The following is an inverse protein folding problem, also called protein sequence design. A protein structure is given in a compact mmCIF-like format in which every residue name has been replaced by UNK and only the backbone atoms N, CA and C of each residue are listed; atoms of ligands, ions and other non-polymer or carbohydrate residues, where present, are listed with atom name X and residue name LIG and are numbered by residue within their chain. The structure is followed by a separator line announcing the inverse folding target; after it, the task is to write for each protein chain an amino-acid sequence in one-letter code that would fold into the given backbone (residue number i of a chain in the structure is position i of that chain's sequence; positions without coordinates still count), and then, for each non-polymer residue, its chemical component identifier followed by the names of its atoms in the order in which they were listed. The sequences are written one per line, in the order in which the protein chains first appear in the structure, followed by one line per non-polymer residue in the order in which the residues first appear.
data_IF_027373009052
#
_entry.id   IF_027373009052
#
_cell.length_a   1.000
_cell.length_b   1.000
_cell.length_c   1.000
_cell.angle_alpha   90.00
_cell.angle_beta   90.00
_cell.angle_gamma   90.00
#
_symmetry.space_group_name_H-M   'P 1'
#
loop_
_entity.id
_entity.type
_entity.pdbx_description
1 polymer ?
#
# COMPACT_ATOMS: atom_id res chain seq x y z
N UNK A 1 17.77 -26.63 20.46
CA UNK A 1 17.82 -25.65 19.41
C UNK A 1 17.06 -24.38 18.67
N UNK A 2 18.06 -23.39 18.68
CA UNK A 2 17.49 -22.13 18.21
C UNK A 2 17.16 -22.51 16.53
N UNK A 3 15.93 -22.53 16.33
CA UNK A 3 15.57 -22.73 14.44
C UNK A 3 15.91 -20.93 14.38
N UNK A 4 16.76 -21.44 13.14
CA UNK A 4 17.18 -19.97 12.41
C UNK A 4 16.66 -20.35 11.15
N UNK A 5 15.86 -19.39 10.41
CA UNK A 5 15.49 -19.63 9.28
C UNK A 5 16.42 -17.60 8.42
N UNK A 6 17.39 -18.24 7.67
CA UNK A 6 17.80 -17.56 6.37
C UNK A 6 17.07 -17.10 5.55
N UNK A 7 16.79 -15.89 5.20
CA UNK A 7 16.09 -15.41 3.83
C UNK A 7 16.33 -14.01 2.90
N UNK A 8 16.45 -13.96 2.14
CA UNK A 8 16.84 -12.83 1.21
C UNK A 8 16.52 -11.41 1.65
N UNK A 9 17.03 -10.49 2.21
CA UNK A 9 16.77 -9.22 2.74
C UNK A 9 15.16 -8.82 1.92
N UNK A 10 14.44 -8.69 2.53
CA UNK A 10 12.89 -8.29 1.53
C UNK A 10 12.97 -7.06 0.84
N UNK A 11 11.79 -6.91 0.44
CA UNK A 11 11.34 -5.82 -0.05
C UNK A 11 10.15 -5.03 0.54
N UNK A 12 9.54 -3.93 0.90
CA UNK A 12 8.64 -3.35 0.71
C UNK A 12 7.26 -3.06 -0.30
N UNK A 13 6.92 -2.88 -0.37
CA UNK A 13 6.16 -2.49 -1.78
C UNK A 13 5.11 -1.50 -1.49
N UNK A 14 4.71 -1.23 -0.29
CA UNK A 14 3.64 -0.43 0.52
C UNK A 14 4.26 0.84 1.92
N UNK A 15 5.00 1.39 1.74
CA UNK A 15 5.41 2.07 2.70
C UNK A 15 4.86 4.15 3.04
N UNK A 16 4.31 4.13 4.16
CA UNK A 16 4.69 5.40 4.69
C UNK A 16 5.63 6.09 5.82
N UNK A 17 6.82 7.22 4.81
CA UNK A 17 7.85 7.71 6.03
C UNK A 17 7.51 8.96 6.75
N UNK A 18 6.04 9.72 5.75
CA UNK A 18 5.45 11.14 6.24
C UNK A 18 7.45 11.43 6.10
N UNK A 19 7.42 13.13 6.60
CA UNK A 19 8.67 13.82 6.66
C UNK A 19 8.64 14.59 7.78
N UNK A 20 10.30 15.11 7.86
CA UNK A 20 10.14 15.77 9.31
C UNK A 20 10.59 14.92 10.34
N UNK A 21 10.74 15.35 11.47
CA UNK A 21 10.80 14.26 12.63
C UNK A 21 10.22 13.24 12.56
N UNK A 22 8.87 13.17 11.99
CA UNK A 22 8.52 11.66 11.93
C UNK A 22 8.75 10.67 10.90
N UNK A 23 9.82 11.28 9.58
CA UNK A 23 10.59 10.37 8.98
C UNK A 23 11.98 9.64 10.01
N UNK A 24 12.42 11.09 10.74
CA UNK A 24 13.50 10.08 11.35
C UNK A 24 13.70 9.68 12.26
N UNK A 25 11.96 9.96 12.87
CA UNK A 25 12.07 8.43 13.96
C UNK A 25 11.17 6.89 13.47
N UNK A 26 10.55 6.94 12.40
CA UNK A 26 10.10 5.76 11.80
C UNK A 26 11.61 5.42 10.57
N UNK A 27 11.62 5.97 10.51
CA UNK A 27 12.73 5.32 8.83
C UNK A 27 13.48 4.29 9.59
N UNK A 28 14.60 4.20 10.52
CA UNK A 28 15.39 3.08 11.40
C UNK A 28 14.83 2.16 11.43
N UNK A 29 13.26 1.83 11.71
CA UNK A 29 12.75 0.51 11.66
C UNK A 29 12.27 0.10 10.86
N UNK A 30 11.96 0.19 9.99
CA UNK A 30 12.20 -0.26 8.11
C UNK A 30 13.09 -0.49 7.48
N UNK A 31 14.39 0.49 7.69
CA UNK A 31 15.60 0.24 7.07
C UNK A 31 16.29 -0.96 7.96
N UNK A 32 16.26 -1.25 8.96
CA UNK A 32 16.76 -2.36 9.52
C UNK A 32 16.44 -3.58 8.90
N UNK A 33 14.85 -3.48 8.41
CA UNK A 33 14.54 -4.88 7.95
C UNK A 33 14.49 -5.29 6.25
N UNK A 34 14.13 -4.08 5.35
CA UNK A 34 13.93 -3.89 3.96
C UNK A 34 15.07 -3.11 3.20
N UNK A 35 15.86 -3.91 2.24
CA UNK A 35 16.21 -3.12 1.30
C UNK A 35 15.84 -2.28 0.43
N UNK A 36 14.56 -2.22 0.08
CA UNK A 36 14.03 -1.26 -0.70
C UNK A 36 12.87 -0.86 -0.43
N UNK A 37 11.72 0.13 -0.24
CA UNK A 37 10.37 0.27 0.11
C UNK A 37 9.81 1.22 -1.13
N UNK A 38 8.75 0.70 -1.68
CA UNK A 38 8.00 1.70 -2.67
C UNK A 38 7.82 2.80 -1.31
N UNK A 39 7.54 4.08 -1.84
CA UNK A 39 7.66 5.11 -1.00
C UNK A 39 6.16 6.14 -1.32
N UNK A 40 4.88 5.92 -0.33
CA UNK A 40 3.58 6.57 -0.82
C UNK A 40 3.57 8.11 -0.51
N UNK A 41 3.15 8.58 -1.83
CA UNK A 41 3.14 10.26 -1.98
C UNK A 41 2.51 11.31 -1.33
N UNK A 42 1.78 10.60 -0.21
CA UNK A 42 0.86 11.49 0.45
C UNK A 42 1.03 12.19 1.73
N UNK A 43 1.98 13.06 1.24
CA UNK A 43 2.20 14.30 2.18
C UNK A 43 1.55 15.21 2.04
N UNK A 44 1.77 16.42 2.86
CA UNK A 44 1.12 17.52 2.98
C UNK A 44 2.23 18.66 2.80
N UNK A 45 2.51 19.18 1.19
CA UNK A 45 1.71 18.51 0.03
C UNK A 45 1.94 17.45 -0.25
N UNK A 46 1.24 16.83 -1.56
CA UNK A 46 1.53 15.57 -1.91
C UNK A 46 3.01 15.63 -2.87
N UNK A 47 3.18 14.59 -2.94
CA UNK A 47 4.44 14.57 -4.08
C UNK A 47 3.45 14.53 -5.50
N UNK A 48 4.04 15.13 -6.36
CA UNK A 48 3.10 15.47 -7.55
C UNK A 48 3.60 15.37 -8.82
N UNK A 49 5.12 15.88 -8.64
CA UNK A 49 6.28 16.05 -9.76
C UNK A 49 7.42 15.32 -9.56
N UNK A 50 8.25 15.08 -10.45
CA UNK A 50 9.20 14.78 -10.40
C UNK A 50 10.39 15.30 -9.81
N UNK A 51 10.20 16.37 -9.71
CA UNK A 51 10.99 17.45 -8.98
C UNK A 51 10.60 17.02 -7.40
N UNK A 52 9.55 17.20 -7.16
CA UNK A 52 9.00 16.78 -5.93
C UNK A 52 9.40 15.25 -5.49
N UNK A 53 9.29 14.40 -6.21
CA UNK A 53 9.64 13.22 -5.78
C UNK A 53 11.29 12.92 -5.54
N UNK A 54 11.85 13.68 -6.33
CA UNK A 54 13.72 14.05 -6.65
C UNK A 54 13.78 14.45 -4.15
N UNK A 55 13.09 15.80 -4.75
CA UNK A 55 13.59 16.46 -3.09
C UNK A 55 12.76 15.57 -1.94
N UNK A 56 12.04 14.91 -2.27
CA UNK A 56 11.47 13.69 -1.14
C UNK A 56 12.77 12.67 -1.04
N UNK A 57 12.82 11.90 -2.36
CA UNK A 57 13.90 10.82 -2.22
C UNK A 57 15.14 11.14 -1.16
N UNK A 58 15.57 13.09 -1.75
CA UNK A 58 16.95 13.47 -0.89
C UNK A 58 17.18 13.39 0.40
N UNK A 59 15.86 13.71 1.04
CA UNK A 59 15.22 13.80 2.57
C UNK A 59 15.55 12.32 3.32
N UNK A 60 14.98 11.67 2.48
CA UNK A 60 14.63 10.03 3.30
C UNK A 60 16.42 9.87 3.11
N UNK A 61 16.78 10.06 2.23
CA UNK A 61 18.22 9.79 1.98
C UNK A 61 19.60 10.61 3.42
N UNK A 62 18.84 11.46 3.34
CA UNK A 62 19.83 12.08 4.24
C UNK A 62 19.13 12.01 5.90
N UNK A 63 18.29 11.25 6.03
CA UNK A 63 17.79 10.66 7.16
C UNK A 63 18.49 9.32 7.58
N UNK A 64 18.40 8.74 6.67
CA UNK A 64 18.63 7.11 6.69
C UNK A 64 19.63 6.76 7.12
N UNK A 65 19.75 5.72 8.30
CA UNK A 65 20.70 5.49 9.37
C UNK A 65 21.33 4.45 8.20
N UNK A 66 20.89 3.77 7.80
CA UNK A 66 22.06 2.97 7.03
C UNK A 66 22.31 2.92 5.77
N UNK A 67 22.93 4.07 5.17
CA UNK A 67 23.38 4.62 4.15
C UNK A 67 24.06 3.44 3.01
N UNK A 68 23.23 3.57 1.87
CA UNK A 68 23.43 2.30 0.50
C UNK A 68 23.22 1.27 1.24
N UNK A 69 22.39 0.59 2.21
CA UNK A 69 21.62 -0.50 2.39
C UNK A 69 19.99 -0.54 2.50
N UNK A 70 19.40 0.55 2.08
CA UNK A 70 18.13 0.84 1.84
C UNK A 70 17.91 1.91 0.70
N UNK A 71 16.83 1.39 -0.32
CA UNK A 71 16.81 2.05 -1.07
C UNK A 71 15.33 2.93 -1.66
N UNK A 72 15.25 3.93 -1.33
CA UNK A 72 13.50 4.61 -1.26
C UNK A 72 13.15 4.51 -3.19
N UNK A 73 11.90 3.88 -3.26
CA UNK A 73 11.16 3.48 -4.70
C UNK A 73 10.60 4.84 -4.90
N UNK A 74 10.49 5.80 -5.65
CA UNK A 74 9.69 6.57 -5.23
C UNK A 74 8.50 6.39 -6.44
N UNK A 75 7.56 7.09 -5.77
CA UNK A 75 5.72 6.98 -6.71
C UNK A 75 5.50 8.81 -6.41
N UNK A 76 4.37 9.09 -7.63
CA UNK A 76 4.44 10.48 -8.08
C UNK A 76 2.21 9.94 -7.25
N UNK A 77 2.11 10.84 -6.78
CA UNK A 77 0.22 10.85 -6.27
C UNK A 77 -0.29 11.59 -7.88
N UNK A 78 -1.22 10.77 -8.33
CA UNK A 78 -1.90 10.83 -9.38
C UNK A 78 -3.03 11.81 -8.84
N UNK A 79 -3.14 12.65 -9.73
CA UNK A 79 -4.22 13.96 -9.69
C UNK A 79 -4.74 13.86 -10.71
N UNK A 80 -6.07 14.75 -11.13
CA UNK A 80 -6.52 15.43 -12.41
C UNK A 80 -5.94 16.76 -13.44
N UNK A 81 -4.80 17.17 -12.51
CA UNK A 81 -3.73 17.73 -13.26
C UNK A 81 -2.55 17.54 -13.45
N UNK A 82 -2.29 15.70 -13.16
CA UNK A 82 -0.94 15.71 -13.44
C UNK A 82 -0.44 15.36 -14.75
N UNK A 83 0.90 16.01 -15.14
CA UNK A 83 1.42 15.73 -16.43
C UNK A 83 1.91 15.23 -16.80
N UNK A 84 1.52 14.22 -17.96
CA UNK A 84 1.46 13.37 -19.06
C UNK A 84 3.60 13.07 -19.06
N UNK A 85 3.93 14.21 -19.32
CA UNK A 85 5.38 14.20 -20.02
C UNK A 85 6.11 14.19 -18.60
N UNK A 86 5.83 15.19 -17.75
CA UNK A 86 6.63 14.67 -16.12
C UNK A 86 7.05 13.38 -15.52
N UNK A 87 5.65 12.57 -15.86
CA UNK A 87 5.58 11.12 -15.35
C UNK A 87 6.00 10.76 -16.61
N UNK A 88 6.47 10.69 -17.33
CA UNK A 88 6.99 9.48 -18.84
C UNK A 88 8.66 9.77 -18.41
N UNK A 89 9.02 11.33 -17.98
CA UNK A 89 10.14 11.98 -18.10
C UNK A 89 10.70 11.30 -16.26
N UNK A 90 9.47 11.37 -15.18
CA UNK A 90 10.05 10.62 -14.03
C UNK A 90 10.58 8.85 -13.81
N UNK A 91 9.67 8.37 -14.82
CA UNK A 91 9.84 6.87 -14.96
C UNK A 91 11.22 6.66 -15.82
N UNK A 92 11.30 7.70 -16.84
CA UNK A 92 12.73 7.67 -17.97
C UNK A 92 14.09 7.95 -16.83
N UNK A 93 13.92 8.63 -16.20
CA UNK A 93 14.97 8.88 -15.47
C UNK A 93 15.45 8.37 -14.18
N UNK A 94 14.65 7.10 -14.12
CA UNK A 94 14.67 5.68 -13.11
C UNK A 94 14.54 6.21 -11.67
N UNK A 95 13.68 7.22 -11.58
CA UNK A 95 13.69 7.99 -9.89
C UNK A 95 12.22 7.32 -9.53
N UNK A 96 11.29 7.10 -10.64
CA UNK A 96 10.26 6.85 -9.97
C UNK A 96 9.64 4.97 -10.62
N UNK A 97 8.85 4.59 -9.78
CA UNK A 97 8.83 3.23 -9.69
C UNK A 97 7.61 3.15 -10.40
N UNK A 98 6.78 3.78 -9.64
CA UNK A 98 4.87 3.61 -10.11
C UNK A 98 4.21 5.15 -9.73
N UNK A 99 3.05 5.05 -10.31
CA UNK A 99 2.15 6.59 -10.12
C UNK A 99 1.62 5.67 -8.82
N UNK A 100 0.80 6.93 -7.80
CA UNK A 100 -0.01 6.03 -6.99
C UNK A 100 -1.50 7.16 -7.04
N UNK A 101 -2.61 6.38 -7.15
CA UNK A 101 -3.89 6.39 -6.99
C UNK A 101 -4.61 6.49 -5.64
N UNK A 102 -5.00 7.78 -5.30
CA UNK A 102 -6.04 7.87 -4.17
C UNK A 102 -7.77 8.45 -4.67
N UNK A 103 -8.73 7.35 -4.48
CA UNK A 103 -9.97 8.56 -5.07
C UNK A 103 -9.47 9.43 -3.38
N UNK A 104 -10.80 10.50 -3.80
CA UNK A 104 -10.52 11.67 -3.41
C UNK A 104 -11.47 11.38 -1.75
N UNK A 105 -10.36 12.08 -0.86
CA UNK A 105 -11.35 11.55 0.34
C UNK A 105 -10.85 10.39 1.20
N UNK A 106 -10.36 8.91 0.37
CA UNK A 106 -10.73 7.55 0.79
C UNK A 106 -9.53 7.03 1.96
N UNK A 107 -8.88 7.91 1.95
CA UNK A 107 -8.17 7.54 3.18
C UNK A 107 -7.44 9.55 3.79
N UNK A 108 -6.28 8.83 4.67
CA UNK A 108 -5.05 10.00 5.35
C UNK A 108 -4.96 10.81 4.18
N UNK A 109 -5.01 12.02 4.23
CA UNK A 109 -4.14 13.21 2.99
C UNK A 109 -4.53 12.47 1.51
N UNK A 110 -5.95 11.95 1.42
CA UNK A 110 -6.60 12.47 0.21
C UNK A 110 -7.07 12.62 -1.07
N UNK A 111 -7.17 14.26 -0.36
CA UNK A 111 -8.39 15.29 -0.48
C UNK A 111 -8.13 15.58 -1.68
N UNK A 112 -6.75 15.71 -2.74
CA UNK A 112 -6.25 15.75 -3.43
C UNK A 112 -6.06 14.63 -4.60
N UNK A 113 -6.93 13.52 -3.93
CA UNK A 113 -7.63 12.46 -5.14
C UNK A 113 -8.17 12.72 -6.65
N UNK A 114 -8.28 11.64 -6.77
CA UNK A 114 -9.02 11.77 -8.45
C UNK A 114 -10.46 11.26 -7.87
N UNK A 115 -11.35 12.33 -8.78
CA UNK A 115 -12.40 12.47 -7.70
C UNK A 115 -13.20 11.71 -9.74
N UNK A 116 -12.81 12.19 -11.04
CA UNK A 116 -13.50 11.90 -12.48
C UNK A 116 -12.58 10.91 -12.73
N UNK A 117 -12.65 9.46 -13.03
CA UNK A 117 -11.12 8.33 -13.16
C UNK A 117 -11.11 8.93 -15.16
N UNK A 118 -12.05 9.72 -15.71
CA UNK A 118 -12.34 10.21 -17.11
C UNK A 118 -10.77 11.35 -17.37
N UNK A 119 -10.52 12.32 -16.31
CA UNK A 119 -10.23 13.13 -16.41
C UNK A 119 -8.68 12.35 -15.70
N UNK A 120 -7.94 11.26 -15.93
CA UNK A 120 -6.65 10.99 -15.51
C UNK A 120 -6.50 9.63 -16.53
N UNK A 121 -7.55 9.68 -17.57
CA UNK A 121 -7.05 8.23 -18.81
C UNK A 121 -5.71 8.70 -19.68
N UNK A 122 -5.30 9.87 -19.77
CA UNK A 122 -4.20 10.21 -20.37
C UNK A 122 -3.25 9.87 -20.05
N UNK A 123 -3.07 10.06 -18.47
CA UNK A 123 -2.48 9.52 -17.55
C UNK A 123 -2.01 7.85 -17.59
N UNK A 124 -2.81 7.12 -17.42
CA UNK A 124 -3.17 5.84 -17.63
C UNK A 124 -2.56 5.03 -19.02
N UNK A 125 -3.20 5.53 -19.91
CA UNK A 125 -2.76 5.30 -21.59
C UNK A 125 -1.06 5.36 -21.28
N UNK A 126 -0.54 6.22 -21.38
CA UNK A 126 0.85 6.55 -21.08
C UNK A 126 1.51 6.25 -20.28
N UNK A 127 0.99 6.15 -19.11
CA UNK A 127 1.69 4.81 -18.30
C UNK A 127 1.70 3.00 -18.45
N UNK A 128 0.65 3.06 -19.73
CA UNK A 128 0.65 1.79 -19.97
C UNK A 128 1.19 2.13 -21.33
N UNK A 129 1.84 2.59 -22.46
CA UNK A 129 2.84 2.53 -22.86
C UNK A 129 3.87 2.16 -22.29
N UNK A 130 4.66 3.18 -21.59
CA UNK A 130 5.76 2.78 -20.73
C UNK A 130 6.49 1.76 -19.87
N UNK A 131 5.07 0.88 -19.77
CA UNK A 131 5.32 0.47 -18.49
C UNK A 131 5.24 0.55 -17.37
N UNK A 132 4.48 1.56 -16.71
CA UNK A 132 5.00 2.44 -15.39
C UNK A 132 3.51 1.72 -14.97
N UNK A 133 4.11 1.14 -13.43
CA UNK A 133 2.60 0.69 -12.75
C UNK A 133 1.83 1.56 -12.30
N UNK A 134 0.60 1.41 -12.08
CA UNK A 134 -0.33 2.15 -11.59
C UNK A 134 -0.73 1.32 -9.94
N UNK A 135 -0.01 2.31 -8.87
CA UNK A 135 -0.59 1.56 -7.46
C UNK A 135 -2.21 2.28 -7.18
N UNK A 136 -3.24 1.60 -6.08
CA UNK A 136 -4.16 1.99 -6.31
C UNK A 136 -4.91 1.09 -4.73
N UNK A 137 -5.30 2.53 -3.95
CA UNK A 137 -6.00 2.33 -2.57
C UNK A 137 -7.76 2.00 -3.43
N UNK A 138 -8.10 0.91 -3.22
CA UNK A 138 -9.04 0.56 -4.02
C UNK A 138 -10.66 0.52 -3.24
N UNK A 139 -10.83 2.09 -2.46
CA UNK A 139 -12.29 1.74 -1.99
C UNK A 139 -13.07 2.77 -2.69
N UNK A 140 -14.10 2.76 -2.96
CA UNK A 140 -15.32 3.56 -3.51
C UNK A 140 -15.60 4.96 -1.84
N UNK A 141 -15.67 5.96 -2.09
CA UNK A 141 -16.17 6.90 -1.37
C UNK A 141 -17.80 7.38 -0.75
N UNK A 142 -18.37 6.84 -1.81
CA UNK A 142 -20.01 7.24 -1.91
C UNK A 142 -20.59 6.50 -0.66
N UNK A 143 -21.39 7.77 -0.04
CA UNK A 143 -22.08 7.62 1.05
C UNK A 143 -22.91 6.44 1.51
N UNK A 144 -23.72 6.27 0.74
CA UNK A 144 -24.42 4.76 0.77
C UNK A 144 -23.96 3.60 0.55
N UNK A 145 -22.36 3.08 0.52
CA UNK A 145 -21.56 1.88 0.69
C UNK A 145 -21.42 1.47 1.89
N UNK A 146 -21.26 0.41 2.29
CA UNK A 146 -20.86 -0.01 3.72
C UNK A 146 -19.68 0.15 3.76
N UNK A 147 -18.79 0.55 4.68
CA UNK A 147 -17.49 0.85 4.54
C UNK A 147 -16.47 -0.75 4.51
N UNK A 148 -17.31 -2.27 5.21
CA UNK A 148 -16.84 -3.11 4.85
C UNK A 148 -16.85 -3.87 3.09
N UNK A 149 -18.13 -3.08 2.51
CA UNK A 149 -18.07 -3.40 1.25
C UNK A 149 -17.41 -2.49 0.30
N UNK A 150 -16.77 -1.23 0.45
CA UNK A 150 -16.20 -0.26 -0.59
C UNK A 150 -15.19 -1.23 -1.23
N UNK A 151 -14.46 -1.75 -1.10
CA UNK A 151 -13.19 -2.71 -1.78
C UNK A 151 -14.18 -3.25 -3.35
N UNK A 152 -15.24 -4.09 -2.51
CA UNK A 152 -16.07 -4.57 -3.55
C UNK A 152 -16.33 -4.06 -4.51
N UNK A 153 -16.77 -3.25 -4.00
CA UNK A 153 -17.64 -2.21 -4.67
C UNK A 153 -16.48 -1.52 -6.32
N UNK A 154 -15.55 -1.14 -5.68
CA UNK A 154 -14.52 -0.44 -5.97
C UNK A 154 -13.99 -1.55 -6.75
N UNK A 155 -13.44 -2.42 -7.15
CA UNK A 155 -13.43 -3.44 -7.83
C UNK A 155 -14.70 -3.77 -9.05
N UNK A 156 -15.64 -3.65 -9.24
CA UNK A 156 -16.93 -3.70 -10.21
C UNK A 156 -17.29 -2.55 -10.60
N UNK A 157 -17.06 -1.30 -9.89
CA UNK A 157 -17.16 -0.05 -10.64
C UNK A 157 -16.06 0.56 -11.38
N UNK A 158 -14.72 0.67 -10.82
CA UNK A 158 -13.94 1.91 -10.80
C UNK A 158 -12.49 0.87 -11.33
N UNK A 159 -12.15 -0.30 -10.87
CA UNK A 159 -10.68 -0.74 -11.23
C UNK A 159 -11.15 -2.05 -12.43
N UNK A 160 -12.23 -2.38 -12.82
CA UNK A 160 -12.68 -3.46 -13.66
C UNK A 160 -12.66 -2.48 -14.99
N UNK A 161 -13.17 -1.55 -14.96
CA UNK A 161 -13.59 -0.42 -16.07
C UNK A 161 -12.24 0.18 -16.35
N UNK A 162 -11.53 0.47 -15.70
CA UNK A 162 -10.16 0.98 -15.85
C UNK A 162 -8.99 0.03 -16.64
N UNK A 163 -9.23 -1.33 -16.16
CA UNK A 163 -8.26 -2.37 -17.06
C UNK A 163 -8.95 -2.64 -18.13
N UNK A 164 -10.14 -2.68 -18.57
CA UNK A 164 -10.80 -3.00 -20.01
C UNK A 164 -10.46 -1.59 -20.40
N UNK A 165 -10.34 -0.51 -20.15
CA UNK A 165 -10.75 0.70 -21.21
C UNK A 165 -8.91 0.46 -21.03
N UNK A 166 -7.90 0.30 -20.51
CA UNK A 166 -6.61 0.11 -20.63
C UNK A 166 -5.58 -1.07 -20.48
N UNK A 167 -5.84 -2.04 -21.44
CA UNK A 167 -5.72 -3.34 -21.26
C UNK A 167 -4.19 -3.56 -20.53
N UNK A 168 -3.09 -2.38 -21.34
CA UNK A 168 -1.63 -2.97 -21.23
C UNK A 168 -1.32 -2.29 -19.77
N UNK A 169 -2.13 -1.58 -19.14
CA UNK A 169 -2.05 -0.82 -17.51
C UNK A 169 -1.27 -1.75 -17.11
N UNK A 170 -0.10 -2.01 -16.22
CA UNK A 170 0.03 -2.59 -14.98
C UNK A 170 -0.52 -2.31 -13.60
N UNK A 171 -1.11 -3.21 -12.93
CA UNK A 171 -1.90 -2.28 -11.79
C UNK A 171 -1.34 -3.25 -10.48
N UNK A 172 -1.26 -2.11 -9.08
CA UNK A 172 -1.21 -3.27 -7.84
C UNK A 172 -2.69 -2.87 -7.10
N UNK A 173 -3.12 -3.50 -7.20
CA UNK A 173 -4.31 -3.56 -6.13
C UNK A 173 -3.96 -3.30 -4.37
N UNK A 174 -3.48 -2.28 -4.12
CA UNK A 174 -2.93 -2.22 -3.10
C UNK A 174 -3.67 -2.37 -1.35
N UNK A 175 -2.78 -3.49 -0.35
CA UNK A 175 -3.76 -3.64 1.02
C UNK A 175 -5.06 -4.13 0.58
N UNK A 176 -5.00 -4.86 0.17
CA UNK A 176 -6.16 -5.63 -0.27
C UNK A 176 -7.09 -5.69 0.92
N UNK A 177 -7.97 -6.24 1.60
CA UNK A 177 -8.78 -6.33 2.85
C UNK A 177 -9.92 -7.61 3.16
N UNK A 178 -10.39 -8.05 1.27
CA UNK A 178 -11.23 -9.05 0.92
C UNK A 178 -10.97 -10.13 0.70
N UNK A 179 -11.83 -11.11 0.87
CA UNK A 179 -12.04 -12.17 -0.48
C UNK A 179 -12.28 -11.97 -1.55
N UNK A 180 -13.29 -11.03 -1.78
CA UNK A 180 -13.26 -10.73 -3.21
C UNK A 180 -12.23 -10.11 -3.78
N UNK A 181 -11.12 -9.06 -3.29
CA UNK A 181 -9.99 -8.77 -3.71
C UNK A 181 -8.86 -9.83 -4.18
N UNK A 182 -9.07 -11.02 -3.61
CA UNK A 182 -8.18 -12.34 -3.44
C UNK A 182 -8.30 -12.71 -5.12
N UNK A 183 -9.84 -12.78 -4.80
CA UNK A 183 -10.19 -13.66 -6.27
C UNK A 183 -10.66 -12.93 -7.46
N UNK A 184 -10.41 -11.75 -7.60
CA UNK A 184 -10.32 -10.68 -8.34
C UNK A 184 -8.77 -10.69 -9.06
N UNK A 185 -7.73 -10.68 -7.97
CA UNK A 185 -6.73 -11.13 -8.13
C UNK A 185 -6.27 -12.40 -8.97
N UNK A 186 -6.08 -13.46 -8.45
CA UNK A 186 -6.36 -14.55 -8.99
C UNK A 186 -7.06 -14.86 -10.25
N UNK A 187 -8.32 -14.44 -10.65
CA UNK A 187 -9.03 -13.86 -12.04
C UNK A 187 -8.33 -13.16 -13.20
N UNK A 188 -7.51 -12.74 -12.95
CA UNK A 188 -7.04 -11.31 -13.53
C UNK A 188 -5.50 -12.41 -14.26
N UNK A 189 -5.23 -11.18 -15.72
CA UNK A 189 -4.36 -11.78 -16.40
C UNK A 189 -2.99 -11.27 -15.68
N UNK A 190 -1.66 -11.82 -16.33
CA UNK A 190 -0.52 -11.04 -15.45
C UNK A 190 0.08 -9.59 -15.56
N UNK A 191 -1.23 -8.69 -15.65
CA UNK A 191 -1.39 -7.20 -15.80
C UNK A 191 -1.41 -6.66 -14.07
N UNK A 192 -1.90 -7.73 -13.25
CA UNK A 192 -2.66 -7.47 -12.09
C UNK A 192 -1.85 -8.01 -10.84
N UNK A 193 -0.94 -7.28 -9.38
CA UNK A 193 -0.15 -7.63 -8.81
C UNK A 193 -1.54 -7.18 -7.27
N UNK A 194 -1.72 -7.97 -6.45
CA UNK A 194 -2.19 -7.35 -5.17
C UNK A 194 -1.35 -7.40 -3.95
N UNK A 195 -1.21 -5.99 -3.31
CA UNK A 195 -0.18 -5.91 -1.82
C UNK A 195 -1.08 -6.48 -0.47
N UNK A 196 -0.79 -7.36 0.37
CA UNK A 196 -1.00 -8.06 1.80
C UNK A 196 -0.28 -7.14 2.69
N UNK A 197 -1.12 -6.56 3.76
CA UNK A 197 -0.36 -6.09 4.60
C UNK A 197 -0.55 -6.76 6.03
N UNK A 198 0.49 -6.80 6.80
CA UNK A 198 1.10 -7.56 7.83
C UNK A 198 0.00 -7.59 8.81
N UNK A 199 -0.83 -6.29 8.87
CA UNK A 199 -1.84 -6.25 10.16
C UNK A 199 -3.36 -6.83 9.64
N UNK A 200 -3.22 -6.71 8.13
CA UNK A 200 -4.91 -7.64 7.62
C UNK A 200 -4.87 -9.04 7.73
N UNK A 201 -3.84 -9.90 7.91
CA UNK A 201 -3.19 -11.14 8.01
C UNK A 201 -3.88 -11.41 9.45
N UNK A 202 -3.43 -10.39 10.92
CA UNK A 202 -3.78 -10.82 11.76
C UNK A 202 -4.73 -10.22 12.83
N UNK A 203 -5.41 -8.98 12.46
CA UNK A 203 -6.64 -8.33 12.86
C UNK A 203 -7.90 -8.29 11.51
N UNK A 204 -9.06 -8.94 12.62
CA UNK A 204 -9.88 -8.49 11.55
C UNK A 204 -11.15 -7.45 12.55
N UNK A 205 -12.37 -7.04 12.42
CA UNK A 205 -13.29 -5.93 12.20
C UNK A 205 -13.43 -6.00 14.05
N UNK A 206 -13.44 -7.76 15.07
CA UNK A 206 -13.65 -7.72 16.14
C UNK A 206 -12.73 -7.23 17.18
N UNK A 207 -10.96 -7.48 16.62
CA UNK A 207 -9.87 -6.60 17.15
C UNK A 207 -10.33 -5.25 17.29
N UNK A 208 -10.46 -4.42 16.25
CA UNK A 208 -10.91 -2.60 16.48
C UNK A 208 -12.30 -2.15 17.66
N UNK A 209 -13.24 -2.85 17.39
CA UNK A 209 -14.78 -2.99 18.06
C UNK A 209 -14.98 -3.63 19.31
N UNK A 210 -14.69 -4.91 19.77
CA UNK A 210 -15.23 -5.84 20.33
C UNK A 210 -14.51 -5.59 21.71
N UNK A 211 -14.75 -5.04 23.16
CA UNK A 211 -14.62 -4.64 24.26
C UNK A 211 -14.39 -2.91 24.24
N UNK A 212 -14.36 -2.29 23.69
CA UNK A 212 -14.16 -0.88 23.69
C UNK A 212 -13.26 -0.64 22.10
N UNK A 213 -13.54 0.59 21.36
CA UNK A 213 -12.96 1.49 20.64
C UNK A 213 -11.53 0.76 20.96
N UNK A 214 -10.64 0.76 19.30
CA UNK A 214 -9.22 0.46 19.80
C UNK A 214 -8.43 1.05 19.18
N UNK A 215 -7.71 2.60 18.69
CA UNK A 215 -7.98 3.40 17.64
C UNK A 215 -6.78 2.89 16.75
N UNK A 216 -5.66 2.32 17.69
CA UNK A 216 -4.06 1.78 17.30
C UNK A 216 -4.76 0.98 15.50
N UNK A 217 -5.90 0.14 15.82
CA UNK A 217 -6.21 -0.82 14.94
C UNK A 217 -6.69 -0.44 13.82
N UNK A 218 -7.26 0.95 13.82
CA UNK A 218 -7.84 1.42 12.70
C UNK A 218 -6.98 1.78 11.48
N UNK A 219 -7.22 1.50 10.53
CA UNK A 219 -6.54 1.63 9.22
C UNK A 219 -8.07 1.93 8.17
N UNK A 220 -7.25 2.31 6.83
CA UNK A 220 -8.25 2.71 5.76
C UNK A 220 -7.41 1.65 5.01
N UNK A 221 -8.11 0.18 3.97
CA UNK A 221 -9.09 -0.09 3.61
C UNK A 221 -8.90 -0.67 5.69
N UNK A 222 -10.50 -0.67 6.23
CA UNK A 222 -10.28 -1.05 7.29
C UNK A 222 -10.37 -2.20 7.76
N UNK A 223 -9.90 -2.93 8.37
CA UNK A 223 -10.05 -4.67 8.60
C UNK A 223 -11.44 -5.26 8.43
N UNK A 224 -11.87 -6.05 7.79
CA UNK A 224 -13.18 -7.20 7.38
C UNK A 224 -13.34 -8.05 8.39
N UNK A 225 -14.12 -9.12 7.86
CA UNK A 225 -14.82 -10.12 8.53
C UNK A 225 -13.85 -11.24 8.93
N UNK A 226 -13.59 -12.38 10.03
CA UNK A 226 -13.00 -13.47 9.39
C UNK A 226 -12.14 -13.82 8.24
N UNK A 227 -13.75 -14.13 7.69
CA UNK A 227 -13.52 -15.16 6.91
C UNK A 227 -12.69 -14.50 5.67
N UNK A 228 -12.70 -13.11 5.35
CA UNK A 228 -11.78 -12.31 4.43
C UNK A 228 -10.25 -12.57 4.68
N UNK A 229 -10.38 -12.10 6.72
CA UNK A 229 -8.70 -12.66 6.88
C UNK A 229 -8.34 -13.63 6.55
N UNK A 230 -8.91 -14.74 6.87
CA UNK A 230 -8.63 -16.31 6.09
C UNK A 230 -8.14 -16.55 4.72
N UNK A 231 -8.95 -15.91 3.65
CA UNK A 231 -8.71 -15.50 2.42
C UNK A 231 -7.41 -14.50 2.08
N UNK A 232 -6.90 -13.65 2.95
CA UNK A 232 -5.68 -13.51 2.56
C UNK A 232 -4.52 -13.90 3.17
N UNK A 233 -4.88 -14.48 4.14
CA UNK A 233 -3.49 -15.33 4.90
C UNK A 233 -3.50 -16.55 3.84
N UNK A 234 -4.70 -16.94 3.25
CA UNK A 234 -3.90 -18.40 2.31
C UNK A 234 -3.72 -17.60 1.54
N UNK A 235 -3.82 -16.37 0.69
CA UNK A 235 -3.19 -15.98 -0.79
C UNK A 235 -1.90 -15.66 -0.11
N UNK A 236 -1.55 -15.15 1.03
CA UNK A 236 -0.34 -14.46 1.08
C UNK A 236 0.82 -15.92 1.22
N UNK A 237 0.49 -17.22 1.49
CA UNK A 237 1.02 -17.80 1.93
C UNK A 237 0.92 -19.58 1.00
N UNK A 238 0.35 -18.98 -0.16
CA UNK A 238 -0.29 -20.05 -1.24
C UNK A 238 1.26 -20.12 -2.27
N UNK A 239 2.24 -18.88 -2.47
CA UNK A 239 3.54 -18.92 -3.27
C UNK A 239 2.93 -18.18 -4.37
N UNK A 240 1.31 -17.96 -4.88
CA UNK A 240 1.31 -17.31 -5.95
C UNK A 240 2.00 -15.79 -6.03
N UNK A 241 2.61 -15.89 -7.15
CA UNK A 241 3.39 -14.60 -7.51
C UNK A 241 2.31 -13.09 -7.44
N UNK A 242 1.02 -13.35 -7.33
CA UNK A 242 0.27 -12.51 -7.89
C UNK A 242 0.10 -11.14 -6.56
N UNK A 243 0.58 -11.92 -5.25
CA UNK A 243 0.23 -11.76 -3.91
C UNK A 243 1.61 -11.14 -3.21
N UNK A 244 1.92 -10.10 -2.75
CA UNK A 244 3.16 -9.75 -2.30
C UNK A 244 3.09 -8.99 -1.05
N UNK A 245 4.06 -8.80 -0.34
CA UNK A 245 3.84 -7.83 0.66
C UNK A 245 4.18 -6.28 0.44
N UNK A 246 2.80 -5.50 0.81
CA UNK A 246 3.38 -4.14 1.09
C UNK A 246 2.62 -3.57 2.60
N UNK A 247 3.49 -2.99 3.34
CA UNK A 247 3.50 -3.00 5.11
C UNK A 247 2.08 -2.33 4.90
N UNK A 248 1.76 -1.26 4.35
CA UNK A 248 1.00 0.10 4.46
C UNK A 248 1.30 0.40 6.24
N UNK A 249 2.72 0.46 6.67
CA UNK A 249 3.18 0.73 8.00
C UNK A 249 2.73 2.08 7.75
N UNK A 250 2.07 2.89 8.41
CA UNK A 250 1.36 4.07 8.57
C UNK A 250 1.28 5.04 9.87
N UNK A 251 2.47 5.64 10.01
CA UNK A 251 2.57 6.34 11.32
C UNK A 251 2.05 7.34 11.68
N UNK A 252 1.55 7.52 12.95
CA UNK A 252 0.67 8.63 13.58
C UNK A 252 1.07 8.83 15.04
N UNK A 253 1.22 10.25 15.68
CA UNK A 253 1.13 9.97 16.65
C UNK A 253 -0.18 10.04 17.76
N UNK A 254 0.19 9.58 19.12
CA UNK A 254 -1.11 9.13 19.46
C UNK A 254 -1.91 9.72 19.89
N UNK A 255 -1.88 11.07 20.16
CA UNK A 255 -2.74 11.93 20.28
C UNK A 255 -3.78 12.29 18.92
N UNK A 256 -3.21 11.59 17.77
CA UNK A 256 -4.27 12.06 16.37
C UNK A 256 -4.82 10.50 16.23
N UNK A 257 -4.48 9.38 16.81
CA UNK A 257 -5.32 8.27 16.84
C UNK A 257 -6.12 8.12 17.82
N UNK A 258 -5.99 8.74 19.45
CA UNK A 258 -6.50 8.56 20.15
C UNK A 258 -7.36 10.08 20.40
N UNK A 259 -8.16 10.34 19.54
CA UNK A 259 -9.46 11.22 19.18
C UNK A 259 -9.99 10.75 18.68
N UNK A 260 -11.80 12.20 18.33
CA UNK A 260 -12.69 11.27 17.76
C UNK A 260 -12.07 11.31 16.36
N UNK A 261 -11.21 12.07 15.88
CA UNK A 261 -11.19 11.52 14.40
C UNK A 261 -10.62 10.52 14.60
N UNK A 262 -9.40 9.71 14.68
CA UNK A 262 -8.68 8.47 15.17
C UNK A 262 -7.99 7.85 13.83
N UNK A 263 -7.21 8.85 13.44
CA UNK A 263 -6.37 8.65 12.18
C UNK A 263 -6.31 7.40 11.26
N UNK A 264 -6.52 7.39 10.50
CA UNK A 264 -6.33 5.66 9.84
C UNK A 264 -5.41 5.75 9.40
N UNK A 265 -4.49 4.52 9.75
CA UNK A 265 -3.03 3.80 9.55
C UNK A 265 -2.46 3.01 10.57
N UNK A 266 -1.95 1.70 10.30
CA UNK A 266 -1.21 0.82 12.13
C UNK A 266 0.98 1.17 11.59
N UNK A 267 0.92 1.41 12.58
CA UNK A 267 2.41 1.56 12.44
C UNK A 267 3.43 -0.24 12.77
N UNK A 268 3.40 -0.87 11.68
CA UNK A 268 3.68 -2.00 11.48
C UNK A 268 5.26 -2.45 11.78
N UNK A 269 6.09 -1.38 11.23
CA UNK A 269 7.35 -1.42 10.95
C UNK A 269 8.28 -2.21 12.06
N UNK A 270 8.14 -1.83 13.10
CA UNK A 270 8.64 -2.62 14.16
C UNK A 270 8.81 -4.04 14.30
N UNK A 271 7.46 -4.79 13.87
CA UNK A 271 7.11 -6.04 14.02
C UNK A 271 6.77 -6.44 13.07
N UNK A 272 7.02 -6.05 11.30
CA UNK A 272 6.31 -6.97 10.85
C UNK A 272 6.86 -8.29 10.39
N UNK A 273 8.12 -8.04 10.55
CA UNK A 273 8.68 -9.70 10.15
C UNK A 273 8.92 -10.65 10.99
N UNK A 274 8.23 -10.48 12.30
CA UNK A 274 8.36 -11.33 13.60
C UNK A 274 6.66 -11.80 12.90
N UNK A 275 5.91 -10.98 12.84
CA UNK A 275 4.26 -11.47 12.80
C UNK A 275 4.09 -12.00 10.75
N UNK A 276 4.89 -11.69 10.43
CA UNK A 276 4.91 -12.28 9.55
C UNK A 276 5.29 -14.04 9.51
N UNK A 277 6.64 -13.63 9.96
CA UNK A 277 7.48 -15.31 10.46
C UNK A 277 6.02 -16.52 11.26
N UNK A 278 5.47 -15.45 12.15
CA UNK A 278 4.19 -16.32 12.93
C UNK A 278 3.61 -16.84 12.26
N UNK A 279 3.08 -16.04 11.23
CA UNK A 279 1.57 -16.00 10.50
C UNK A 279 2.20 -17.39 9.35
N UNK A 280 3.36 -17.41 8.81
CA UNK A 280 3.56 -18.28 7.96
C UNK A 280 4.04 -19.68 8.49
N UNK A 281 4.61 -19.71 9.73
CA UNK A 281 4.73 -20.95 10.60
C UNK A 281 3.56 -22.13 10.99
N UNK A 282 2.35 -21.09 11.14
CA UNK A 282 0.95 -21.28 11.59
C UNK A 282 0.41 -21.96 10.32
N UNK A 283 0.47 -21.75 8.63
CA UNK A 283 -0.35 -22.09 7.81
C UNK A 283 1.04 -23.29 7.19
N UNK A 284 2.19 -22.97 7.27
CA UNK A 284 2.96 -24.06 6.52
C UNK A 284 3.42 -25.10 7.46
N UNK A 285 3.28 -25.01 8.53
CA UNK A 285 3.43 -25.68 10.11
C UNK A 285 5.16 -25.85 9.87
N UNK A 286 5.55 -26.88 10.80
CA UNK A 286 7.16 -26.98 11.12
C UNK A 286 7.41 -28.08 10.28
N UNK A 287 6.30 -28.80 9.49
CA UNK A 287 6.78 -30.10 9.20
C UNK A 287 7.84 -30.17 7.66
N UNK A 288 7.97 -28.65 7.39
CA UNK A 288 8.63 -28.93 5.97
C UNK A 288 10.22 -27.88 6.13
N UNK A 289 10.55 -28.17 7.29
CA UNK A 289 11.72 -27.53 7.66
C UNK A 289 12.80 -28.56 7.91
#
# INVERSE_FOLDING_TARGET
MTDTLTIRRPDDWHLHLRDGAMLEAVLPETARHFARAIIMPNLVPPVVSSEDASAYRERILKANPRKGQFDPLMTLYLTEQTDVDDVAFAHASGLVKAVKLYPAGATTNSASGVRDFDNVRPVLEKMAEIGLPLCIHGEVVTPDVDIFDREKVFIETVLDPIRRATPGLKVVMEHITTKDGVDYARSADGNLGATITTHHLVINRNHILVGGIKPHYYCLPVAKRETHRQALVEAATSGDPQFFLGTDSAPHLDGAKENACGCAGCFTATNTMSILAEVFEQQIGRAHV
#
